data_IF_524300069824
#
_entry.id   IF_524300069824
#
_cell.length_a   1.000
_cell.length_b   1.000
_cell.length_c   1.000
_cell.angle_alpha   90.00
_cell.angle_beta   90.00
_cell.angle_gamma   90.00
#
_symmetry.space_group_name_H-M   'P 1'
#
loop_
_entity.id
_entity.type
_entity.pdbx_description
1 polymer ?
#
# COMPACT_ATOMS: atom_id res chain seq x y z
N UNK A 1 -0.15 -13.21 29.34
CA UNK A 1 -1.43 -13.09 28.98
C UNK A 1 -1.21 -13.40 27.83
N UNK A 2 -1.63 -14.24 26.74
CA UNK A 2 -2.22 -13.71 25.39
C UNK A 2 -2.89 -12.87 25.05
N UNK A 3 -2.82 -11.70 24.51
CA UNK A 3 -3.65 -10.78 24.30
C UNK A 3 -4.50 -11.45 22.65
N UNK A 4 -5.46 -11.71 22.63
CA UNK A 4 -6.15 -11.79 21.51
C UNK A 4 -6.46 -10.51 20.84
N UNK A 5 -5.78 -11.09 19.06
CA UNK A 5 -5.51 -10.11 18.07
C UNK A 5 -6.97 -9.82 17.75
N UNK A 6 -7.41 -9.19 17.73
CA UNK A 6 -8.95 -8.45 17.53
C UNK A 6 -8.70 -9.23 15.43
N UNK A 7 -10.18 -10.08 15.16
CA UNK A 7 -10.24 -10.76 13.47
C UNK A 7 -10.96 -10.05 13.16
N UNK A 8 -11.74 -9.39 11.84
CA UNK A 8 -12.39 -9.17 10.88
C UNK A 8 -11.90 -10.48 10.20
N UNK A 9 -13.91 -10.89 10.17
CA UNK A 9 -13.99 -12.32 9.35
C UNK A 9 -15.44 -11.51 8.04
N UNK A 10 -14.69 -11.84 7.15
CA UNK A 10 -15.20 -11.98 5.77
C UNK A 10 -15.33 -13.01 5.14
N UNK A 11 -16.72 -12.50 4.74
CA UNK A 11 -17.41 -14.06 3.72
C UNK A 11 -17.32 -13.87 2.39
N UNK A 12 -16.23 -14.58 1.62
CA UNK A 12 -16.40 -14.58 0.13
C UNK A 12 -16.83 -15.13 -0.88
N UNK A 13 -18.05 -14.77 -1.61
CA UNK A 13 -18.82 -15.64 -2.23
C UNK A 13 -17.78 -16.39 -3.20
N UNK A 14 -17.19 -17.11 -3.53
CA UNK A 14 -16.57 -17.82 -5.03
C UNK A 14 -17.59 -18.31 -5.74
N UNK A 15 -18.30 -17.56 -6.64
CA UNK A 15 -18.64 -18.08 -7.82
C UNK A 15 -19.27 -16.88 -8.86
N UNK A 16 -18.53 -17.12 -10.29
CA UNK A 16 -19.21 -16.48 -11.75
C UNK A 16 -20.41 -17.62 -11.61
N UNK A 17 -20.55 -18.88 -11.01
CA UNK A 17 -21.44 -19.67 -11.94
C UNK A 17 -22.51 -19.86 -10.55
N UNK A 18 -23.67 -19.43 -10.48
CA UNK A 18 -24.56 -19.35 -9.24
C UNK A 18 -25.29 -21.25 -8.96
N UNK A 19 -24.19 -21.70 -8.15
CA UNK A 19 -23.93 -22.91 -7.16
C UNK A 19 -23.90 -22.74 -5.63
N UNK A 20 -24.40 -23.15 -5.14
CA UNK A 20 -24.38 -23.40 -3.78
C UNK A 20 -22.71 -23.34 -3.66
N UNK A 21 -21.72 -22.77 -3.43
CA UNK A 21 -20.10 -23.61 -3.35
C UNK A 21 -19.45 -22.79 -1.97
N UNK A 22 -18.66 -23.46 -1.36
CA UNK A 22 -18.11 -23.79 -0.07
C UNK A 22 -17.58 -22.04 -0.11
N UNK A 23 -18.25 -21.23 0.81
CA UNK A 23 -17.77 -19.87 1.49
C UNK A 23 -16.30 -20.30 2.13
N UNK A 24 -15.43 -19.87 1.35
CA UNK A 24 -14.29 -19.43 2.26
C UNK A 24 -14.49 -18.03 3.21
N UNK A 25 -14.01 -18.72 4.77
CA UNK A 25 -13.88 -17.86 5.67
C UNK A 25 -12.57 -17.19 5.44
N UNK A 26 -12.18 -15.80 5.01
CA UNK A 26 -10.98 -15.40 5.50
C UNK A 26 -11.10 -14.34 6.80
N UNK A 27 -10.12 -14.67 7.59
CA UNK A 27 -9.89 -13.57 8.43
C UNK A 27 -8.45 -12.78 8.38
N UNK A 28 -8.94 -11.43 8.53
CA UNK A 28 -8.30 -10.17 8.58
C UNK A 28 -7.72 -10.04 10.17
N UNK A 29 -6.25 -9.92 10.03
CA UNK A 29 -5.92 -9.57 11.49
C UNK A 29 -5.35 -8.04 11.62
N UNK A 30 -6.59 -7.82 12.41
CA UNK A 30 -6.21 -6.38 13.16
C UNK A 30 -4.94 -6.15 13.88
N UNK A 31 -3.95 -5.30 13.11
CA UNK A 31 -2.53 -5.55 14.17
C UNK A 31 -2.54 -3.70 14.99
N UNK A 32 -1.79 -4.28 16.00
CA UNK A 32 -1.84 -2.59 16.25
C UNK A 32 -0.04 -2.08 16.38
N UNK A 33 0.89 -3.15 15.34
CA UNK A 33 2.29 -2.85 15.80
C UNK A 33 2.32 -2.38 14.15
N UNK A 34 1.37 -1.43 13.42
CA UNK A 34 2.03 -1.05 11.83
C UNK A 34 2.10 0.61 12.41
N UNK A 35 3.61 0.25 12.19
CA UNK A 35 4.24 1.74 11.86
C UNK A 35 3.46 3.04 10.53
N UNK A 36 3.06 3.65 10.94
CA UNK A 36 2.86 5.17 10.48
C UNK A 36 3.83 5.39 9.24
N UNK A 37 5.04 4.87 8.64
CA UNK A 37 5.88 5.53 7.62
C UNK A 37 6.53 7.03 8.01
N UNK A 38 5.97 7.82 8.94
CA UNK A 38 6.80 8.84 9.03
C UNK A 38 7.74 9.04 10.18
N UNK A 39 8.87 9.82 9.25
CA UNK A 39 9.94 9.92 10.39
C UNK A 39 10.10 10.47 11.69
N UNK A 40 10.69 10.28 12.51
CA UNK A 40 10.38 10.71 14.69
C UNK A 40 8.90 10.65 14.73
N UNK A 41 8.17 9.77 14.38
CA UNK A 41 7.06 10.12 15.16
C UNK A 41 6.74 9.10 16.35
N UNK A 42 6.27 9.95 17.73
CA UNK A 42 6.77 9.59 18.82
C UNK A 42 6.02 8.19 19.05
N UNK A 43 5.05 7.91 18.55
CA UNK A 43 3.93 6.90 18.59
C UNK A 43 4.32 5.90 18.33
N UNK A 44 5.48 5.75 17.13
CA UNK A 44 5.91 4.35 16.53
C UNK A 44 7.29 4.04 16.56
N UNK A 45 7.87 4.73 17.54
CA UNK A 45 9.06 4.45 18.44
C UNK A 45 9.25 2.90 18.73
N UNK A 46 8.36 2.29 19.58
CA UNK A 46 8.95 0.90 19.53
C UNK A 46 8.27 0.19 18.46
N UNK A 47 7.88 0.22 17.54
CA UNK A 47 7.42 -0.35 16.17
C UNK A 47 8.75 -0.60 15.71
N UNK A 48 9.25 -1.76 14.43
CA UNK A 48 10.47 -1.98 14.00
C UNK A 48 9.49 -0.29 12.44
N UNK A 49 10.52 0.44 12.31
CA UNK A 49 10.82 1.07 10.62
C UNK A 49 10.43 0.20 9.86
N UNK A 50 9.69 1.08 8.80
CA UNK A 50 10.02 0.50 7.69
C UNK A 50 11.35 0.89 7.11
N UNK A 51 12.12 0.72 5.66
CA UNK A 51 13.09 0.55 5.31
C UNK A 51 13.21 2.19 5.09
N UNK A 52 11.79 2.81 4.39
CA UNK A 52 11.99 4.09 3.66
C UNK A 52 10.70 4.78 4.99
N UNK A 53 11.32 6.07 5.39
CA UNK A 53 10.24 6.95 6.37
C UNK A 53 10.39 8.39 5.31
N UNK A 54 9.28 8.65 5.00
CA UNK A 54 8.76 9.69 4.88
C UNK A 54 8.86 10.96 5.75
N UNK A 55 9.61 12.20 5.21
CA UNK A 55 9.87 13.11 5.79
C UNK A 55 8.45 13.86 6.36
N UNK A 56 8.30 13.99 7.85
CA UNK A 56 6.90 15.22 7.85
C UNK A 56 6.80 16.50 7.74
N UNK A 57 7.99 16.73 7.49
CA UNK A 57 8.11 18.30 6.90
C UNK A 57 8.24 19.08 5.82
N UNK A 58 8.15 17.76 4.60
CA UNK A 58 7.91 18.26 3.51
C UNK A 58 6.59 18.13 2.78
N UNK A 59 5.90 17.95 1.87
CA UNK A 59 4.44 17.31 0.89
C UNK A 59 4.76 16.19 0.86
N UNK A 60 3.47 15.28 1.96
CA UNK A 60 3.20 13.89 1.28
C UNK A 60 2.66 14.17 0.40
N UNK A 61 2.61 13.32 -0.37
CA UNK A 61 1.56 12.84 -1.54
C UNK A 61 1.31 11.20 -1.16
N UNK A 62 -0.35 11.53 -1.58
CA UNK A 62 -1.40 10.81 -1.29
C UNK A 62 -2.52 10.42 -2.69
N UNK A 63 -1.64 9.04 -3.29
CA UNK A 63 -3.05 9.73 -4.47
C UNK A 63 -3.81 8.51 -4.19
N UNK A 64 -5.14 8.48 -4.48
CA UNK A 64 -6.35 7.74 -5.08
C UNK A 64 -5.75 6.40 -6.15
N UNK A 65 -6.83 5.62 -5.64
CA UNK A 65 -7.33 4.68 -7.02
C UNK A 65 -6.96 4.65 -8.29
N UNK A 66 -7.96 6.32 -8.39
CA UNK A 66 -8.18 6.60 -9.54
C UNK A 66 -7.20 7.22 -10.94
N UNK A 67 -6.54 8.32 -9.69
CA UNK A 67 -5.25 8.94 -9.85
C UNK A 67 -4.21 8.08 -10.46
N UNK A 68 -3.90 6.97 -9.68
CA UNK A 68 -2.63 5.75 -9.69
C UNK A 68 -2.96 4.84 -10.89
N UNK A 69 -4.76 4.47 -11.38
CA UNK A 69 -4.71 3.85 -12.77
C UNK A 69 -4.49 5.32 -13.81
N UNK A 70 -4.97 6.35 -14.24
CA UNK A 70 -4.88 6.94 -14.74
C UNK A 70 -3.45 8.07 -15.16
N UNK A 71 -2.84 7.91 -14.22
CA UNK A 71 -1.51 8.66 -14.38
C UNK A 71 -0.47 8.21 -13.67
N UNK A 72 0.19 6.83 -13.57
CA UNK A 72 1.57 6.29 -12.82
C UNK A 72 2.38 6.54 -14.11
N UNK A 73 2.33 6.87 -14.81
CA UNK A 73 3.09 7.03 -15.88
C UNK A 73 3.95 8.94 -15.25
N UNK A 74 3.38 9.53 -14.78
CA UNK A 74 3.81 11.15 -13.98
C UNK A 74 4.68 11.17 -12.76
N UNK A 75 4.68 9.61 -12.12
CA UNK A 75 5.74 9.20 -11.02
C UNK A 75 7.23 9.33 -12.13
N UNK A 76 7.02 8.95 -13.37
CA UNK A 76 8.58 8.66 -13.68
C UNK A 76 8.81 10.33 -14.23
N UNK A 77 8.45 11.36 -14.04
CA UNK A 77 8.47 12.75 -14.25
C UNK A 77 9.36 12.96 -13.28
N UNK A 78 10.26 13.63 -13.54
CA UNK A 78 11.17 14.29 -12.26
C UNK A 78 10.31 16.04 -11.87
N UNK A 79 9.83 16.35 -13.28
CA UNK A 79 9.01 17.50 -12.77
C UNK A 79 7.82 17.40 -12.23
N UNK A 80 6.96 15.99 -12.02
CA UNK A 80 6.08 15.63 -11.13
C UNK A 80 6.86 15.42 -9.59
N UNK A 81 6.22 16.68 -8.64
CA UNK A 81 7.56 16.80 -7.65
C UNK A 81 6.88 15.80 -6.74
N UNK A 82 6.51 14.65 -7.01
CA UNK A 82 5.79 13.59 -5.91
C UNK A 82 6.88 12.76 -4.86
N UNK A 83 8.13 13.81 -4.82
CA UNK A 83 8.93 12.18 -4.41
C UNK A 83 9.04 12.29 -3.06
N UNK A 84 7.93 12.15 -1.99
CA UNK A 84 7.21 11.61 -0.89
C UNK A 84 5.59 11.17 -1.46
N UNK A 85 5.71 10.24 -1.55
CA UNK A 85 4.83 9.34 -1.66
C UNK A 85 4.36 8.00 -0.79
N UNK A 86 2.80 8.42 -0.37
CA UNK A 86 2.49 7.91 0.76
C UNK A 86 1.62 6.47 0.08
N UNK A 87 1.82 5.07 -0.54
CA UNK A 87 0.94 4.06 -1.42
C UNK A 87 -0.42 3.70 0.08
N UNK A 88 -1.37 3.98 -0.22
CA UNK A 88 -2.17 2.99 1.04
C UNK A 88 -2.70 1.88 0.22
N UNK A 89 -2.64 0.36 1.52
CA UNK A 89 -3.50 -1.02 0.83
C UNK A 89 -4.45 -1.14 -0.17
N UNK A 90 -5.53 -0.08 0.66
CA UNK A 90 -6.76 0.06 0.05
C UNK A 90 -7.17 0.13 -1.57
N UNK A 91 -5.80 1.75 -1.73
CA UNK A 91 -5.48 2.16 -2.61
C UNK A 91 -5.06 1.88 -4.31
N UNK A 92 -3.41 0.40 -3.77
CA UNK A 92 -3.22 -0.24 -4.22
C UNK A 92 -4.01 -1.72 -4.47
N UNK A 93 -5.05 -1.93 -3.94
CA UNK A 93 -5.99 -2.99 -4.06
C UNK A 93 -6.90 -2.44 -5.10
N UNK A 94 -7.28 -1.50 -4.55
CA UNK A 94 -8.55 -1.17 -5.73
C UNK A 94 -7.72 -0.89 -7.37
N UNK A 95 -6.15 0.07 -7.13
CA UNK A 95 -5.95 -0.13 -8.17
C UNK A 95 -5.56 -1.16 -9.10
N UNK A 96 -4.75 -2.27 -8.74
CA UNK A 96 -4.92 -3.42 -9.01
C UNK A 96 -5.59 -4.20 -9.57
N UNK A 97 -6.98 -4.07 -9.32
CA UNK A 97 -8.11 -4.79 -10.41
C UNK A 97 -8.03 -4.24 -11.46
N UNK A 98 -7.47 -2.93 -12.02
CA UNK A 98 -8.04 -2.24 -12.77
C UNK A 98 -6.71 -1.62 -13.43
N UNK A 99 -5.57 -2.05 -13.06
CA UNK A 99 -4.34 -1.40 -13.74
C UNK A 99 -3.90 -2.46 -15.11
N UNK A 100 -3.13 -1.90 -15.46
CA UNK A 100 -2.72 -2.43 -17.10
C UNK A 100 -1.43 -4.26 -16.37
N UNK A 101 -1.13 -4.58 -17.28
CA UNK A 101 0.56 -5.34 -16.66
C UNK A 101 1.30 -4.76 -16.48
N UNK A 102 1.71 -4.17 -17.46
CA UNK A 102 2.66 -3.18 -17.36
C UNK A 102 3.26 -2.13 -16.00
N UNK A 103 1.84 -1.57 -15.94
CA UNK A 103 1.68 -0.63 -14.79
C UNK A 103 1.41 -1.22 -13.33
N UNK A 104 1.36 -2.38 -13.38
CA UNK A 104 1.35 -3.34 -12.33
C UNK A 104 2.58 -3.73 -11.89
N UNK A 105 3.39 -4.36 -12.90
CA UNK A 105 4.93 -4.48 -12.67
C UNK A 105 5.88 -3.08 -12.48
N UNK A 106 5.43 -2.16 -12.54
CA UNK A 106 5.64 -0.59 -12.28
C UNK A 106 5.70 -0.47 -10.84
N UNK A 107 4.52 -0.43 -10.20
CA UNK A 107 4.24 -0.21 -9.29
C UNK A 107 4.85 -1.62 -8.55
N UNK A 108 4.86 -2.85 -8.71
CA UNK A 108 5.57 -3.51 -7.87
C UNK A 108 7.49 -3.00 -8.08
N UNK A 109 7.86 -3.16 -9.08
CA UNK A 109 9.14 -2.11 -8.82
C UNK A 109 9.38 -1.24 -7.73
N UNK A 110 8.62 -0.53 -7.98
CA UNK A 110 8.70 0.53 -6.79
C UNK A 110 8.71 0.33 -5.23
N UNK A 111 7.74 -0.81 -5.48
CA UNK A 111 7.52 -0.88 -3.69
C UNK A 111 8.70 -2.46 -3.44
N UNK A 112 9.27 -3.26 -4.54
CA UNK A 112 10.19 -4.15 -4.63
C UNK A 112 11.92 -3.30 -5.08
N UNK A 113 11.70 -2.28 -4.90
CA UNK A 113 13.14 -1.29 -4.97
C UNK A 113 13.69 -1.69 -5.80
N UNK A 114 13.26 -2.55 -6.94
CA UNK A 114 13.87 -2.74 -7.80
C UNK A 114 14.59 -1.54 -9.55
N UNK A 115 13.71 -0.67 -9.25
CA UNK A 115 13.55 0.93 -9.97
C UNK A 115 14.76 1.99 -9.10
N UNK A 116 15.53 2.57 -10.22
CA UNK A 116 16.34 3.50 -9.43
C UNK A 116 15.21 4.76 -9.06
N UNK A 117 14.52 5.06 -9.65
CA UNK A 117 13.59 5.95 -9.24
C UNK A 117 12.51 5.76 -8.20
N UNK A 118 12.80 4.56 -7.80
CA UNK A 118 12.25 4.02 -6.33
C UNK A 118 13.29 4.63 -4.96
N UNK A 119 14.43 5.19 -5.48
CA UNK A 119 15.70 5.64 -4.42
C UNK A 119 15.80 6.80 -4.61
N UNK A 120 14.70 7.68 -5.55
CA UNK A 120 14.87 9.19 -5.75
C UNK A 120 13.42 9.63 -5.01
N UNK A 121 12.60 8.60 -5.32
CA UNK A 121 10.72 9.16 -4.69
C UNK A 121 10.57 8.11 -3.50
N UNK A 122 10.20 8.37 -2.26
CA UNK A 122 10.15 7.78 -0.81
C UNK A 122 8.83 6.99 -0.94
N UNK A 123 8.68 5.51 -1.34
CA UNK A 123 7.47 5.41 -1.49
C UNK A 123 6.84 4.69 0.15
N UNK A 124 6.24 5.02 0.83
CA UNK A 124 5.83 4.45 2.23
C UNK A 124 4.78 3.42 1.69
N UNK A 125 4.86 2.20 2.44
CA UNK A 125 3.58 1.02 2.30
C UNK A 125 3.51 0.39 3.49
N UNK A 126 2.56 -0.24 3.63
CA UNK A 126 2.09 -1.29 4.70
C UNK A 126 1.67 -2.22 4.82
N UNK A 127 2.61 -3.46 4.68
CA UNK A 127 2.36 -4.44 4.54
C UNK A 127 1.35 -5.54 5.29
#
# INVERSE_FOLDING_TARGET
MQRAVPVERYFMEKSRRKKPGNVKVMENYLRTDVHCVLEDCRLCRSISPPIVCLNPRSTVFIPDAVFLVAYIDLFSDDSFKADQTLLLQSVLDLAGDEVGTREASQIEAWLAREDDHALLKSFGYFP
#
